data_IF_891172856238
#
_entry.id   IF_891172856238
#
_cell.length_a   1.000
_cell.length_b   1.000
_cell.length_c   1.000
_cell.angle_alpha   90.00
_cell.angle_beta   90.00
_cell.angle_gamma   90.00
#
_symmetry.space_group_name_H-M   'P 1'
#
loop_
_entity.id
_entity.type
_entity.pdbx_description
1 polymer ?
#
# COMPACT_ATOMS: atom_id res chain seq x y z
N UNK A 1 29.02 13.88 11.04
CA UNK A 1 28.17 15.11 12.03
C UNK A 1 27.24 15.41 10.73
N UNK A 2 26.22 14.48 10.40
CA UNK A 2 25.00 15.13 9.65
C UNK A 2 23.91 15.96 10.97
N UNK A 3 23.97 17.07 10.84
CA UNK A 3 23.03 17.76 11.76
C UNK A 3 21.72 16.87 11.14
N UNK A 4 20.79 17.22 12.07
CA UNK A 4 19.21 16.33 12.12
C UNK A 4 18.52 17.95 11.87
N UNK A 5 18.17 17.38 10.37
CA UNK A 5 17.30 18.68 9.68
C UNK A 5 16.18 18.84 10.62
N UNK A 6 15.68 20.29 11.52
CA UNK A 6 14.67 20.56 12.12
C UNK A 6 13.69 19.94 11.49
N UNK A 7 12.15 20.18 11.99
CA UNK A 7 11.07 19.84 11.25
C UNK A 7 10.69 21.23 10.79
N UNK A 8 10.31 21.48 9.29
CA UNK A 8 9.77 22.11 8.90
C UNK A 8 9.30 23.81 10.27
N UNK A 9 9.24 24.66 10.43
CA UNK A 9 9.03 25.68 10.82
C UNK A 9 7.83 26.32 10.39
N UNK A 10 6.98 25.52 9.50
CA UNK A 10 5.51 25.24 8.59
C UNK A 10 4.53 25.16 9.47
N UNK A 11 3.37 25.93 10.06
CA UNK A 11 2.40 25.59 10.60
C UNK A 11 1.67 25.42 9.70
N UNK A 12 1.26 26.16 8.25
CA UNK A 12 0.28 25.78 6.87
C UNK A 12 1.34 25.55 6.21
N UNK A 13 0.45 24.70 5.09
CA UNK A 13 0.75 24.26 3.88
C UNK A 13 0.14 25.09 2.78
N UNK A 14 0.98 25.16 1.90
CA UNK A 14 0.05 26.24 0.73
C UNK A 14 -0.85 25.53 -0.31
N UNK A 15 -0.74 23.89 0.13
CA UNK A 15 -1.85 22.96 -0.31
C UNK A 15 -3.59 23.61 -0.36
N UNK A 16 -4.33 22.92 -1.12
CA UNK A 16 -5.56 22.34 -1.00
C UNK A 16 -5.94 21.87 -1.91
N UNK A 17 -7.09 20.78 -0.70
CA UNK A 17 -7.24 19.87 -1.50
C UNK A 17 -8.07 19.54 -3.03
N UNK A 18 -7.64 18.44 -3.26
CA UNK A 18 -8.34 18.11 -4.53
C UNK A 18 -9.73 18.18 -4.84
N UNK A 19 -10.34 18.93 -5.78
CA UNK A 19 -11.75 19.16 -5.54
C UNK A 19 -12.48 17.93 -6.05
N UNK A 20 -13.94 17.55 -5.92
CA UNK A 20 -14.42 16.51 -6.35
C UNK A 20 -14.97 16.61 -7.59
N UNK A 21 -15.53 17.85 -8.14
CA UNK A 21 -15.52 17.84 -9.86
C UNK A 21 -14.13 17.75 -10.77
N UNK A 22 -13.15 17.58 -10.42
CA UNK A 22 -12.11 17.23 -11.20
C UNK A 22 -12.27 15.65 -11.57
N UNK A 23 -13.00 14.90 -12.63
CA UNK A 23 -12.85 14.14 -13.47
C UNK A 23 -11.53 13.72 -13.75
N UNK A 24 -10.76 13.29 -12.92
CA UNK A 24 -9.36 13.10 -12.84
C UNK A 24 -9.49 11.52 -12.86
N UNK A 25 -9.32 11.05 -14.31
CA UNK A 25 -8.91 9.29 -14.27
C UNK A 25 -7.68 9.20 -13.18
N UNK A 26 -7.49 7.87 -12.78
CA UNK A 26 -6.90 8.08 -11.78
C UNK A 26 -5.15 7.70 -12.47
N UNK A 27 -4.04 8.67 -12.43
CA UNK A 27 -3.15 9.10 -12.52
C UNK A 27 -2.91 7.46 -13.75
N UNK A 28 -2.39 7.51 -14.59
CA UNK A 28 -2.26 6.44 -15.55
C UNK A 28 -0.74 6.35 -15.57
N UNK A 29 -0.73 5.44 -14.33
CA UNK A 29 1.20 5.15 -14.29
C UNK A 29 1.59 3.94 -15.15
N UNK A 30 2.29 3.92 -16.09
CA UNK A 30 2.81 3.16 -16.76
C UNK A 30 2.96 1.72 -16.28
N UNK A 31 3.25 0.34 -16.39
CA UNK A 31 4.98 -0.47 -16.05
C UNK A 31 6.06 -0.12 -15.62
N UNK A 32 6.46 1.20 -16.85
CA UNK A 32 7.72 1.32 -16.40
C UNK A 32 7.58 3.12 -16.38
N UNK A 33 9.11 4.32 -15.88
CA UNK A 33 8.95 5.49 -16.50
C UNK A 33 9.44 5.59 -17.99
N UNK A 34 9.38 7.02 -18.23
CA UNK A 34 10.35 7.55 -19.73
C UNK A 34 11.64 7.21 -19.65
N UNK A 35 12.56 6.90 -20.37
CA UNK A 35 13.60 6.68 -20.41
C UNK A 35 14.27 8.41 -20.01
N UNK A 36 15.30 7.62 -18.69
CA UNK A 36 16.02 9.15 -18.05
C UNK A 36 15.07 9.50 -16.99
N UNK A 37 14.33 8.93 -16.83
CA UNK A 37 12.97 9.66 -15.71
C UNK A 37 12.84 7.87 -14.54
N UNK A 38 12.36 8.86 -13.61
CA UNK A 38 12.16 7.36 -12.60
C UNK A 38 10.84 7.92 -12.05
N UNK A 39 9.68 7.11 -11.99
CA UNK A 39 8.73 7.16 -11.45
C UNK A 39 8.26 6.89 -10.09
N UNK A 40 7.80 7.38 -9.21
CA UNK A 40 7.12 7.11 -7.67
C UNK A 40 5.84 7.15 -7.67
N UNK A 41 5.19 5.59 -7.44
CA UNK A 41 3.35 6.10 -7.07
C UNK A 41 3.27 5.34 -5.76
N UNK A 42 2.43 6.38 -5.38
CA UNK A 42 2.28 6.29 -3.89
C UNK A 42 0.89 6.38 -3.56
N UNK A 43 0.36 5.14 -2.78
CA UNK A 43 -1.25 5.42 -2.41
C UNK A 43 -1.04 5.80 -0.85
N UNK A 44 -2.30 6.82 -0.84
CA UNK A 44 -2.43 7.21 0.19
C UNK A 44 -3.46 6.58 1.07
N UNK A 45 -3.35 5.70 1.76
CA UNK A 45 -4.53 4.86 2.41
C UNK A 45 -5.32 6.00 3.34
N UNK A 46 -4.72 6.17 4.80
CA UNK A 46 -4.81 6.88 5.44
C UNK A 46 -3.91 7.04 6.73
N UNK A 47 -4.58 7.95 7.41
CA UNK A 47 -3.84 8.54 9.05
C UNK A 47 -5.02 7.95 9.97
N UNK A 48 -3.61 8.03 11.14
CA UNK A 48 -4.11 7.45 12.28
C UNK A 48 -3.83 8.45 13.63
N UNK A 49 -4.80 9.17 14.36
CA UNK A 49 -4.18 9.57 15.57
C UNK A 49 -3.50 11.26 15.27
N UNK A 50 -4.54 11.66 14.28
CA UNK A 50 -4.33 13.31 13.56
C UNK A 50 -4.35 14.13 14.88
N UNK A 51 -3.56 15.05 15.22
CA UNK A 51 -3.91 16.28 16.65
C UNK A 51 -5.00 16.77 15.81
N UNK A 52 -5.67 17.48 16.95
CA UNK A 52 -6.75 18.44 16.62
C UNK A 52 -6.09 19.55 16.55
N UNK A 53 -6.89 20.60 15.53
CA UNK A 53 -6.25 21.61 15.16
C UNK A 53 -5.96 23.08 16.46
N UNK A 54 -5.05 23.97 16.26
CA UNK A 54 -5.25 24.84 17.07
C UNK A 54 -6.18 25.22 18.02
N UNK A 55 -7.32 25.31 17.42
CA UNK A 55 -8.19 25.95 18.18
C UNK A 55 -8.97 24.64 19.03
N UNK A 56 -8.56 23.78 18.68
CA UNK A 56 -9.23 22.40 19.33
C UNK A 56 -10.65 20.93 18.47
N UNK A 57 -10.62 21.94 17.26
CA UNK A 57 -11.41 21.51 16.49
C UNK A 57 -10.70 20.19 15.45
N UNK A 58 -11.19 19.03 15.82
CA UNK A 58 -11.35 18.06 14.73
C UNK A 58 -11.26 18.87 13.25
N UNK A 59 -9.94 18.15 12.19
CA UNK A 59 -9.33 17.99 11.60
C UNK A 59 -10.45 18.20 10.42
N UNK A 60 -10.32 18.65 8.77
CA UNK A 60 -10.96 17.71 7.86
C UNK A 60 -9.81 17.74 6.66
N UNK A 61 -8.85 16.12 7.29
CA UNK A 61 -7.78 16.62 6.58
C UNK A 61 -7.56 16.31 4.85
N UNK A 62 -6.25 16.47 4.59
CA UNK A 62 -6.57 16.26 2.97
C UNK A 62 -4.59 15.91 2.93
N UNK A 63 -4.44 15.26 2.67
CA UNK A 63 -2.86 14.69 2.23
C UNK A 63 -2.26 14.96 0.71
N UNK A 64 -0.86 15.30 0.74
CA UNK A 64 0.34 15.57 0.09
C UNK A 64 1.13 14.85 -0.66
N UNK A 65 1.78 15.08 -1.75
CA UNK A 65 3.04 14.47 -2.38
C UNK A 65 4.03 15.54 -2.99
N UNK A 66 4.74 15.76 -2.43
CA UNK A 66 6.15 16.89 -2.98
C UNK A 66 7.22 16.07 -2.95
N UNK A 67 7.74 16.98 -4.23
CA UNK A 67 9.52 16.63 -3.79
C UNK A 67 10.33 17.50 -3.20
N UNK A 68 11.06 16.85 -2.76
CA UNK A 68 11.74 17.50 -1.63
C UNK A 68 12.86 19.01 -2.07
N UNK A 69 13.42 19.09 -3.80
CA UNK A 69 14.05 19.83 -4.43
C UNK A 69 13.05 20.80 -4.47
N UNK A 70 11.76 20.07 -4.99
CA UNK A 70 10.88 21.59 -5.62
C UNK A 70 10.13 22.06 -4.17
N UNK A 71 10.28 21.61 -2.90
CA UNK A 71 9.54 21.93 -2.05
C UNK A 71 10.31 23.15 -1.20
N UNK A 72 11.75 22.86 -1.54
CA UNK A 72 12.98 23.94 -1.09
C UNK A 72 13.18 25.07 -1.95
N UNK A 73 12.46 25.24 -3.34
CA UNK A 73 12.16 25.92 -4.02
C UNK A 73 11.14 26.68 -3.95
N UNK A 74 9.70 26.58 -3.06
CA UNK A 74 8.65 26.92 -2.74
C UNK A 74 7.71 26.69 -3.95
N UNK A 75 7.82 25.34 -4.70
CA UNK A 75 6.98 25.12 -5.42
C UNK A 75 5.62 24.62 -5.07
N UNK A 76 4.96 24.10 -5.23
CA UNK A 76 3.38 23.59 -5.40
C UNK A 76 3.65 21.82 -5.06
N UNK A 77 3.55 21.00 -4.29
CA UNK A 77 2.84 19.88 -4.30
C UNK A 77 2.78 19.43 -5.67
N UNK A 78 3.33 18.00 -5.77
CA UNK A 78 3.26 17.30 -7.20
C UNK A 78 1.32 16.91 -7.01
N UNK A 79 0.83 16.53 -6.05
CA UNK A 79 -0.11 15.57 -6.30
C UNK A 79 -0.86 15.55 -4.42
N UNK A 80 -2.29 16.06 -4.56
CA UNK A 80 -2.57 16.09 -3.65
C UNK A 80 -4.38 15.36 -3.25
N UNK A 81 -4.47 14.39 -2.30
CA UNK A 81 -5.99 13.99 -1.87
C UNK A 81 -6.63 14.92 -2.06
N UNK A 82 -7.93 14.24 -2.12
CA UNK A 82 -9.14 14.92 -1.61
C UNK A 82 -9.24 15.09 -0.37
N UNK A 83 -9.83 16.11 0.37
CA UNK A 83 -10.25 16.57 1.87
C UNK A 83 -11.57 15.45 1.84
N UNK A 84 -11.65 14.64 3.81
CA UNK A 84 -12.59 14.69 4.33
C UNK A 84 -13.94 14.89 4.04
N UNK A 85 -14.97 14.46 4.04
CA UNK A 85 -15.97 15.03 4.31
C UNK A 85 -16.56 15.36 5.58
N UNK A 86 -16.04 14.69 6.45
CA UNK A 86 -16.75 14.81 7.77
C UNK A 86 -14.85 14.89 8.26
N UNK A 87 -15.06 15.76 9.90
CA UNK A 87 -13.97 16.03 10.56
C UNK A 87 -13.86 14.29 11.12
N UNK A 88 -12.42 14.38 10.95
CA UNK A 88 -11.58 13.19 11.70
C UNK A 88 -10.22 13.07 12.12
N UNK A 89 -10.04 12.50 13.17
CA UNK A 89 -8.76 12.05 13.26
C UNK A 89 -7.95 10.88 12.70
N UNK A 90 -9.10 10.12 12.09
CA UNK A 90 -8.35 8.96 11.43
C UNK A 90 -9.12 9.12 9.55
N UNK A 91 -8.34 9.69 8.80
CA UNK A 91 -8.57 9.62 7.93
C UNK A 91 -8.50 8.26 6.65
N UNK A 92 -9.23 7.94 5.92
CA UNK A 92 -9.22 7.39 3.99
C UNK A 92 -9.82 8.12 3.50
N UNK A 93 -8.56 7.59 2.33
CA UNK A 93 -8.13 8.33 1.28
C UNK A 93 -8.25 7.35 -0.25
N UNK A 94 -7.40 6.67 0.19
CA UNK A 94 -7.29 5.33 -1.22
C UNK A 94 -6.50 6.08 -2.00
N UNK A 95 -6.12 7.43 -2.20
CA UNK A 95 -5.80 8.18 -3.62
C UNK A 95 -4.32 7.80 -3.94
N UNK A 96 -3.88 7.53 -5.31
CA UNK A 96 -3.03 7.00 -5.53
C UNK A 96 -2.15 8.74 -6.20
N UNK A 97 -1.06 9.05 -5.28
CA UNK A 97 -0.33 10.15 -5.93
C UNK A 97 1.14 9.93 -6.90
N UNK A 98 1.21 10.66 -7.89
CA UNK A 98 2.28 9.92 -8.63
C UNK A 98 3.66 11.27 -8.90
N UNK A 99 4.49 10.78 -8.57
CA UNK A 99 5.83 12.03 -9.30
C UNK A 99 6.61 11.28 -10.09
N UNK A 100 7.13 11.94 -10.90
CA UNK A 100 7.94 11.91 -11.87
C UNK A 100 9.70 12.62 -11.58
N UNK A 101 10.14 11.96 -11.63
CA UNK A 101 12.08 12.66 -11.37
C UNK A 101 12.80 12.05 -12.39
N UNK A 102 13.69 13.07 -12.51
CA UNK A 102 14.87 12.73 -13.50
C UNK A 102 15.71 11.65 -12.63
N UNK A 103 16.38 10.68 -13.52
CA UNK A 103 16.94 9.48 -12.88
C UNK A 103 18.19 10.05 -11.79
N UNK A 104 18.82 10.76 -12.76
CA UNK A 104 19.95 11.30 -12.46
C UNK A 104 19.90 12.73 -10.73
N UNK A 105 19.20 12.69 -11.23
CA UNK A 105 18.10 13.78 -9.22
C UNK A 105 17.56 12.50 -8.47
N UNK A 106 17.04 11.40 -9.20
CA UNK A 106 16.45 10.83 -7.88
C UNK A 106 16.99 10.24 -6.41
N UNK A 107 18.18 9.96 -7.03
CA UNK A 107 18.89 8.98 -5.57
C UNK A 107 19.67 10.26 -4.80
N UNK A 108 19.63 11.31 -5.11
CA UNK A 108 19.88 12.74 -3.96
C UNK A 108 18.41 13.36 -3.46
N UNK A 109 16.99 13.14 -4.57
CA UNK A 109 15.86 14.06 -3.37
C UNK A 109 15.19 12.88 -2.26
N UNK A 110 14.42 13.50 -1.86
CA UNK A 110 13.55 13.08 -1.23
C UNK A 110 11.87 13.37 -1.45
N UNK A 111 11.50 12.08 -0.90
CA UNK A 111 9.52 12.27 -1.67
C UNK A 111 8.99 13.30 0.34
N UNK A 112 8.29 13.88 0.08
CA UNK A 112 7.92 14.95 1.14
C UNK A 112 6.16 14.77 1.04
N UNK A 113 5.56 14.03 2.46
CA UNK A 113 4.34 13.48 2.39
C UNK A 113 4.08 14.37 3.78
N UNK A 114 2.96 14.92 3.28
CA UNK A 114 2.23 16.12 4.57
C UNK A 114 0.67 15.56 4.21
N UNK A 115 0.41 15.68 6.06
CA UNK A 115 -1.25 15.55 5.74
C UNK A 115 -1.71 17.30 6.59
N UNK A 116 -2.66 17.96 6.66
CA UNK A 116 -3.10 18.94 6.64
C UNK A 116 -4.38 19.39 6.83
N UNK A 117 -5.10 20.06 7.15
CA UNK A 117 -6.44 20.48 7.49
C UNK A 117 -7.21 20.95 6.36
N UNK A 118 -7.81 20.80 5.64
CA UNK A 118 -8.82 21.30 4.11
C UNK A 118 -9.35 22.91 4.82
N UNK A 119 -9.46 23.53 5.52
CA UNK A 119 -10.26 24.80 5.98
C UNK A 119 -8.50 25.74 6.36
N UNK A 120 -7.93 25.32 7.28
CA UNK A 120 -7.28 26.54 7.73
C UNK A 120 -6.14 26.23 7.33
N UNK A 121 -5.58 24.95 6.45
CA UNK A 121 -4.35 24.65 5.74
C UNK A 121 -3.23 24.50 7.10
N UNK A 122 -3.62 24.33 8.53
CA UNK A 122 -3.03 23.81 9.55
C UNK A 122 -2.09 22.26 8.94
N UNK A 123 -0.84 22.48 9.09
CA UNK A 123 0.09 21.36 8.78
C UNK A 123 -0.07 20.55 10.37
N UNK A 124 -0.12 18.77 9.88
CA UNK A 124 -0.69 17.75 11.11
C UNK A 124 -0.25 17.22 11.10
N UNK A 125 0.49 16.31 9.79
CA UNK A 125 2.28 15.55 9.62
C UNK A 125 2.97 15.54 8.68
N UNK A 126 3.97 15.41 8.67
CA UNK A 126 4.98 15.58 8.17
C UNK A 126 6.06 14.32 7.67
N UNK A 127 6.26 14.06 6.70
CA UNK A 127 7.71 13.44 6.29
C UNK A 127 8.55 13.39 5.45
N UNK A 128 9.51 12.96 5.43
CA UNK A 128 10.92 12.91 4.67
C UNK A 128 11.36 11.80 4.03
N UNK A 129 11.11 11.22 3.14
CA UNK A 129 11.58 9.93 2.97
C UNK A 129 12.33 9.67 1.64
N UNK A 130 13.59 9.54 1.80
CA UNK A 130 14.97 9.21 0.75
C UNK A 130 14.40 8.20 -0.31
N UNK A 131 14.94 8.85 -1.28
CA UNK A 131 13.97 8.07 -2.72
C UNK A 131 15.18 6.66 -2.84
N UNK A 132 16.26 7.13 -2.75
CA UNK A 132 17.70 6.19 -2.63
C UNK A 132 17.07 5.02 -1.60
N UNK A 133 16.24 5.11 -0.44
CA UNK A 133 16.14 3.57 0.17
C UNK A 133 14.86 2.68 -0.73
N UNK A 134 14.55 3.81 -1.80
CA UNK A 134 13.67 2.62 -2.34
C UNK A 134 14.23 1.63 -3.74
N UNK A 135 14.14 0.46 -3.65
CA UNK A 135 14.16 -0.33 -4.50
C UNK A 135 13.60 -0.32 -5.58
N UNK A 136 14.00 -0.17 -7.50
CA UNK A 136 12.60 -0.25 -8.13
C UNK A 136 12.03 -1.44 -8.74
N UNK A 137 10.88 -1.02 -8.42
CA UNK A 137 10.07 -2.84 -8.96
C UNK A 137 9.72 -3.24 -7.43
N UNK A 138 9.69 -2.72 -6.23
CA UNK A 138 9.96 -3.63 -5.25
C UNK A 138 8.88 -2.64 -4.34
N UNK A 139 7.22 -3.28 -4.00
CA UNK A 139 6.61 -3.06 -3.86
C UNK A 139 6.51 -2.66 -2.02
N UNK A 140 6.03 -1.57 -1.31
CA UNK A 140 6.26 -1.26 -0.12
C UNK A 140 4.80 -0.75 0.71
N UNK A 141 4.91 -1.70 1.71
CA UNK A 141 3.28 -0.97 2.35
C UNK A 141 4.14 -0.56 4.06
N UNK A 142 3.99 1.03 4.21
CA UNK A 142 4.52 1.28 5.21
C UNK A 142 3.58 2.03 6.04
N UNK A 143 4.03 1.73 7.40
CA UNK A 143 3.49 2.70 8.17
C UNK A 143 4.34 3.96 8.89
N UNK A 144 4.59 5.30 9.07
CA UNK A 144 5.37 5.83 8.64
C UNK A 144 4.96 6.77 10.27
N UNK A 145 5.38 6.63 11.59
CA UNK A 145 5.30 7.11 12.47
C UNK A 145 5.67 8.23 12.81
N UNK A 146 5.41 9.20 13.37
CA UNK A 146 5.57 10.50 14.03
C UNK A 146 5.37 10.99 15.17
N UNK A 147 6.46 10.61 16.17
CA UNK A 147 6.50 10.61 17.67
C UNK A 147 5.56 12.07 17.94
N UNK A 148 4.39 12.12 18.65
CA UNK A 148 3.97 13.87 19.29
C UNK A 148 5.13 13.87 20.43
N UNK A 149 5.76 15.61 20.41
CA UNK A 149 6.93 15.52 21.47
C UNK A 149 6.33 15.60 22.69
N UNK A 150 6.05 14.71 23.50
CA UNK A 150 5.88 14.24 24.53
C UNK A 150 7.68 14.07 25.24
N UNK A 151 7.79 14.68 26.37
CA UNK A 151 9.25 14.55 27.07
C UNK A 151 8.38 13.45 27.70
N UNK A 152 9.09 11.57 27.32
CA UNK A 152 9.08 11.09 28.40
C UNK A 152 9.85 11.11 29.70
N UNK A 153 9.42 11.67 30.66
CA UNK A 153 10.39 12.12 32.11
C UNK A 153 10.38 10.79 32.55
N UNK A 154 11.87 10.11 32.18
CA UNK A 154 12.58 8.93 33.26
C UNK A 154 12.41 9.23 34.55
N UNK A 155 11.63 8.81 34.99
CA UNK A 155 11.73 9.02 37.06
C UNK A 155 12.49 8.29 36.79
N UNK A 156 13.75 7.64 36.89
CA UNK A 156 14.79 7.05 37.37
C UNK A 156 16.38 7.89 36.98
N UNK A 157 16.38 9.06 36.38
CA UNK A 157 17.21 9.86 36.11
C UNK A 157 17.09 11.46 36.55
N UNK A 158 17.23 12.17 37.65
CA UNK A 158 16.76 13.61 37.64
C UNK A 158 17.53 14.10 37.10
N UNK A 159 17.94 14.32 35.89
CA UNK A 159 18.71 15.18 34.89
C UNK A 159 17.86 15.33 33.64
N UNK A 160 18.01 15.95 32.90
CA UNK A 160 17.29 16.57 31.84
C UNK A 160 17.99 16.26 30.81
N UNK A 161 17.72 14.66 30.42
CA UNK A 161 18.21 14.16 29.19
C UNK A 161 17.42 13.61 27.67
N UNK A 162 17.69 15.07 27.13
CA UNK A 162 17.37 14.41 25.58
C UNK A 162 17.67 13.18 24.71
N UNK A 163 16.84 12.22 25.06
CA UNK A 163 16.89 11.77 24.50
C UNK A 163 15.99 11.27 23.23
N UNK A 164 16.45 11.57 22.69
CA UNK A 164 16.09 11.33 21.03
C UNK A 164 16.63 10.07 20.77
N UNK A 165 17.30 9.36 21.14
CA UNK A 165 18.22 8.27 20.53
C UNK A 165 18.27 7.16 21.79
N UNK A 166 17.59 6.30 22.10
CA UNK A 166 17.60 5.43 22.73
C UNK A 166 16.57 3.86 22.99
N UNK A 167 16.51 3.18 22.14
CA UNK A 167 15.74 2.10 22.57
C UNK A 167 16.36 0.75 21.77
N UNK A 168 17.61 0.62 21.61
CA UNK A 168 18.45 -0.37 21.34
C UNK A 168 19.30 -0.63 22.13
N UNK A 169 19.55 0.54 22.76
CA UNK A 169 21.12 0.05 24.23
C UNK A 169 20.89 -0.31 25.17
N UNK A 170 21.04 -1.59 25.68
CA UNK A 170 21.05 -2.69 26.85
C UNK A 170 21.23 -1.56 27.88
N UNK A 171 20.24 -1.79 29.10
CA UNK A 171 20.81 -1.25 30.48
C UNK A 171 21.80 -2.88 30.85
N UNK A 172 22.94 -1.93 30.58
CA UNK A 172 24.11 -3.34 31.26
C UNK A 172 24.46 -2.15 32.46
N UNK A 173 23.44 -2.48 33.20
CA UNK A 173 24.12 -2.15 34.83
C UNK A 173 23.81 -3.00 35.54
N UNK A 174 24.81 -3.54 36.76
CA UNK A 174 25.15 -4.61 37.29
C UNK A 174 24.32 -4.88 38.20
N UNK A 175 23.48 -5.95 38.92
CA UNK A 175 23.28 -6.63 39.90
C UNK A 175 23.75 -7.97 40.23
N UNK A 176 24.84 -8.13 41.14
CA UNK A 176 24.96 -9.46 41.41
C UNK A 176 24.06 -10.45 42.19
N UNK A 177 24.18 -11.75 41.72
CA UNK A 177 24.35 -12.67 42.93
C UNK A 177 22.99 -12.74 43.73
N UNK A 178 21.72 -13.63 43.41
CA UNK A 178 21.56 -14.77 44.72
C UNK A 178 20.81 -14.94 45.59
N UNK A 179 19.80 -15.89 46.36
CA UNK A 179 19.22 -16.93 45.84
C UNK A 179 17.68 -17.06 45.52
N UNK A 180 17.50 -18.28 45.20
CA UNK A 180 16.56 -19.22 45.24
C UNK A 180 15.23 -18.98 46.63
N UNK A 181 13.79 -19.03 46.26
CA UNK A 181 13.09 -20.53 46.74
C UNK A 181 11.73 -19.77 46.03
N UNK A 182 11.46 -21.09 45.70
CA UNK A 182 9.90 -22.12 45.46
C UNK A 182 9.01 -21.41 44.85
N UNK A 183 8.47 -22.33 43.67
CA UNK A 183 6.97 -22.40 43.83
C UNK A 183 5.65 -22.88 44.59
N UNK A 184 4.90 -22.07 44.88
CA UNK A 184 3.49 -22.38 44.25
C UNK A 184 2.69 -21.25 44.83
N UNK A 185 1.77 -20.45 44.43
CA UNK A 185 0.17 -20.54 44.51
C UNK A 185 0.05 -19.19 43.35
N UNK A 186 -1.61 -20.14 42.66
CA UNK A 186 -2.04 -19.08 41.61
C UNK A 186 -2.70 -17.84 42.33
N UNK A 187 -2.99 -16.42 41.52
CA UNK A 187 -4.16 -16.11 41.39
C UNK A 187 -3.67 -14.65 40.21
N UNK A 188 -5.09 -14.48 39.49
CA UNK A 188 -4.97 -13.41 38.26
C UNK A 188 -4.55 -12.62 38.64
N UNK A 189 -3.85 -11.44 37.68
CA UNK A 189 -4.60 -10.01 37.52
C UNK A 189 -3.35 -9.70 36.70
N UNK A 190 -4.13 -8.78 35.74
CA UNK A 190 -3.63 -7.62 34.68
C UNK A 190 -2.31 -8.05 34.14
N UNK A 191 -2.67 -8.61 32.39
CA UNK A 191 -1.72 -8.56 30.98
C UNK A 191 -1.84 -7.47 30.79
N UNK A 192 -0.75 -6.18 31.01
CA UNK A 192 -0.52 -5.27 30.68
C UNK A 192 -0.54 -5.69 28.99
N UNK A 193 -1.13 -4.84 28.05
CA UNK A 193 -0.64 -4.47 26.60
C UNK A 193 0.36 -3.91 26.37
N UNK A 194 1.77 -3.99 26.37
CA UNK A 194 2.60 -3.24 25.64
C UNK A 194 2.18 -1.85 25.29
N UNK A 195 2.81 -0.85 25.88
CA UNK A 195 1.73 0.50 25.19
C UNK A 195 2.53 1.17 23.85
N UNK A 196 0.92 1.26 23.23
CA UNK A 196 1.25 1.24 21.36
C UNK A 196 2.01 2.48 21.37
N UNK A 197 3.19 2.72 20.94
CA UNK A 197 3.61 4.33 20.47
C UNK A 197 2.85 5.14 20.09
N UNK A 198 2.76 6.42 21.35
CA UNK A 198 1.83 7.72 21.22
C UNK A 198 2.55 8.12 19.86
N UNK A 199 2.13 8.75 18.92
CA UNK A 199 2.33 9.26 17.44
C UNK A 199 1.14 9.19 16.23
N UNK A 200 1.75 10.81 15.43
CA UNK A 200 0.67 10.15 14.27
C UNK A 200 0.97 9.53 13.41
N UNK A 201 -0.19 8.44 12.99
CA UNK A 201 0.54 7.36 11.95
C UNK A 201 -0.12 7.52 10.48
N UNK A 202 0.90 7.27 9.22
CA UNK A 202 0.63 7.66 7.65
C UNK A 202 0.37 6.06 7.50
N UNK A 203 -0.48 5.80 6.77
CA UNK A 203 -0.31 4.32 6.70
C UNK A 203 -0.01 4.48 4.38
N UNK A 204 0.82 4.28 3.80
CA UNK A 204 0.92 4.34 2.67
C UNK A 204 1.33 3.26 1.78
N UNK A 205 1.28 3.25 0.71
CA UNK A 205 2.04 1.78 -0.09
C UNK A 205 2.54 2.59 -1.55
N UNK A 206 4.17 1.93 -1.57
CA UNK A 206 4.15 2.43 -2.67
C UNK A 206 5.45 2.11 -3.63
N UNK A 207 5.56 2.35 -4.98
CA UNK A 207 6.49 2.22 -5.95
C UNK A 207 7.26 2.23 -6.89
N UNK A 208 8.66 2.68 -6.49
CA UNK A 208 9.40 3.23 -7.53
C UNK A 208 9.33 2.37 -8.84
N UNK A 209 9.24 2.83 -10.12
CA UNK A 209 9.63 2.20 -11.52
C UNK A 209 10.49 3.06 -12.17
N UNK A 210 11.09 2.38 -12.97
CA UNK A 210 12.26 3.08 -13.84
C UNK A 210 12.31 2.35 -14.82
N UNK A 211 13.10 3.24 -16.20
CA UNK A 211 12.45 2.63 -17.58
C UNK A 211 12.35 1.04 -18.23
N UNK A 212 13.00 0.69 -17.21
CA UNK A 212 13.56 -0.96 -18.00
C UNK A 212 13.13 -1.82 -16.19
N UNK A 213 12.03 -3.17 -17.11
CA UNK A 213 11.68 -3.61 -16.11
C UNK A 213 12.95 -4.84 -15.97
N UNK A 214 13.06 -5.11 -14.48
CA UNK A 214 14.42 -6.12 -14.48
C UNK A 214 13.76 -7.69 -14.76
N UNK A 215 14.88 -8.09 -15.80
CA UNK A 215 14.43 -9.49 -16.78
C UNK A 215 15.59 -10.75 -15.84
N UNK A 216 14.55 -11.62 -15.67
CA UNK A 216 15.17 -12.52 -14.55
C UNK A 216 15.85 -13.46 -16.29
N UNK A 217 17.05 -13.81 -16.22
CA UNK A 217 17.93 -15.00 -17.36
C UNK A 217 16.96 -16.68 -17.79
N UNK A 218 16.79 -16.99 -16.69
CA UNK A 218 15.60 -18.22 -16.29
C UNK A 218 14.73 -18.15 -16.94
N UNK A 219 13.55 -16.73 -17.51
CA UNK A 219 12.51 -16.68 -17.62
C UNK A 219 11.83 -16.37 -19.08
N UNK A 220 11.14 -17.36 -19.59
CA UNK A 220 10.87 -16.96 -21.10
C UNK A 220 10.19 -15.29 -21.22
N UNK A 221 9.75 -15.01 -20.55
CA UNK A 221 9.26 -13.80 -20.68
C UNK A 221 9.71 -12.44 -18.88
N UNK A 222 9.86 -10.86 -19.32
CA UNK A 222 10.68 -10.64 -18.15
C UNK A 222 9.24 -9.66 -16.94
N UNK A 223 8.13 -9.79 -17.39
CA UNK A 223 7.08 -9.40 -16.47
C UNK A 223 5.63 -10.52 -16.60
N UNK A 224 4.67 -10.45 -15.64
CA UNK A 224 3.26 -11.11 -15.71
C UNK A 224 2.63 -9.91 -15.24
N UNK A 225 1.70 -9.51 -16.12
CA UNK A 225 0.69 -8.66 -15.98
C UNK A 225 -0.86 -8.49 -15.95
N UNK A 226 -1.59 -8.63 -14.70
CA UNK A 226 -2.96 -8.66 -14.78
C UNK A 226 -3.62 -7.12 -14.46
N UNK A 227 -4.53 -7.29 -15.57
CA UNK A 227 -5.23 -5.82 -15.70
C UNK A 227 -6.38 -6.34 -14.94
N UNK A 228 -7.07 -5.64 -13.80
CA UNK A 228 -8.25 -6.10 -12.57
C UNK A 228 -9.33 -4.97 -13.79
N UNK A 229 -10.43 -5.09 -14.34
CA UNK A 229 -11.29 -4.25 -14.98
C UNK A 229 -12.08 -4.05 -13.89
N UNK A 230 -12.97 -4.68 -13.62
CA UNK A 230 -14.18 -4.12 -13.14
C UNK A 230 -15.00 -5.48 -12.46
N UNK A 231 -15.79 -5.46 -11.51
CA UNK A 231 -17.26 -6.44 -11.18
C UNK A 231 -18.29 -6.33 -12.47
N UNK A 232 -18.38 -7.55 -13.14
CA UNK A 232 -19.28 -7.77 -14.63
C UNK A 232 -20.71 -7.15 -14.27
N UNK A 233 -21.31 -7.13 -13.11
CA UNK A 233 -22.98 -7.08 -13.15
C UNK A 233 -23.00 -6.04 -11.96
N UNK A 234 -23.81 -4.93 -11.53
CA UNK A 234 -24.33 -4.48 -10.19
C UNK A 234 -24.12 -5.53 -9.01
N UNK A 235 -23.96 -4.91 -7.99
CA UNK A 235 -23.84 -5.77 -7.07
C UNK A 235 -25.35 -5.34 -6.30
N UNK A 236 -26.27 -5.95 -5.90
CA UNK A 236 -27.30 -5.85 -4.67
C UNK A 236 -27.48 -5.12 -3.45
N UNK A 237 -26.16 -5.43 -2.91
CA UNK A 237 -25.74 -5.12 -1.58
C UNK A 237 -23.90 -4.80 -1.08
N UNK A 238 -23.85 -3.45 -1.97
CA UNK A 238 -22.38 -3.27 -2.03
C UNK A 238 -22.00 -2.82 -0.65
N UNK A 239 -21.16 -3.31 -0.42
CA UNK A 239 -19.97 -2.95 1.17
C UNK A 239 -19.18 -1.72 1.14
N UNK A 240 -19.64 -0.49 0.39
CA UNK A 240 -18.48 0.47 0.27
C UNK A 240 -17.48 0.39 -1.00
N UNK A 241 -16.73 1.19 -0.92
CA UNK A 241 -15.57 0.99 -2.11
C UNK A 241 -14.85 -0.65 -2.04
N UNK A 242 -14.41 -1.31 -2.96
CA UNK A 242 -13.53 -2.62 -2.69
C UNK A 242 -11.98 -2.10 -3.27
N UNK A 243 -11.33 -2.44 -2.13
CA UNK A 243 -9.79 -2.71 -2.81
C UNK A 243 -9.52 -3.91 -3.11
N UNK A 244 -8.86 -4.41 -3.65
CA UNK A 244 -8.51 -5.75 -4.59
C UNK A 244 -6.88 -6.07 -4.29
N UNK A 245 -6.86 -7.50 -3.71
CA UNK A 245 -5.36 -7.81 -3.20
C UNK A 245 -4.98 -8.80 -4.16
N UNK A 246 -4.16 -8.40 -5.15
CA UNK A 246 -3.85 -9.70 -6.12
C UNK A 246 -2.33 -10.28 -5.99
N UNK A 247 -2.41 -11.73 -5.29
CA UNK A 247 -0.61 -12.37 -5.96
C UNK A 247 -1.18 -13.83 -6.25
N UNK A 248 0.11 -14.45 -6.31
CA UNK A 248 0.62 -15.72 -7.24
C UNK A 248 0.79 -16.49 -6.05
N UNK A 249 0.05 -17.81 -5.97
CA UNK A 249 0.24 -18.64 -5.14
C UNK A 249 0.58 -20.02 -5.50
N UNK A 250 2.31 -20.82 -4.89
CA UNK A 250 2.30 -21.88 -5.54
C UNK A 250 1.42 -22.93 -5.80
N UNK A 251 0.86 -23.25 -3.95
CA UNK A 251 -0.36 -24.81 -4.27
C UNK A 251 -1.37 -23.96 -3.03
N UNK A 252 -2.38 -23.91 -4.29
CA UNK A 252 -3.93 -22.68 -4.53
C UNK A 252 -4.30 -23.66 -3.12
N UNK A 253 -4.81 -25.33 -2.51
CA UNK A 253 -4.94 -25.72 -2.08
C UNK A 253 -4.90 -25.10 -0.13
N UNK A 254 -3.46 -25.61 -0.47
CA UNK A 254 -2.83 -25.21 0.67
C UNK A 254 -2.88 -23.80 1.42
N UNK A 255 -3.60 -23.10 0.26
CA UNK A 255 -3.59 -21.66 0.54
C UNK A 255 -4.57 -21.61 0.90
N UNK A 256 -5.65 -22.16 0.19
CA UNK A 256 -6.99 -22.02 0.61
C UNK A 256 -7.46 -22.41 2.04
N UNK A 257 -6.98 -23.52 1.97
CA UNK A 257 -7.43 -23.87 3.38
C UNK A 257 -6.88 -23.38 4.87
N UNK A 258 -5.73 -22.99 4.39
CA UNK A 258 -4.62 -21.97 5.72
C UNK A 258 -5.27 -20.50 5.46
N UNK A 259 -5.42 -19.94 4.47
CA UNK A 259 -5.24 -18.34 4.83
C UNK A 259 -6.75 -18.21 4.22
N UNK A 260 -7.22 -18.38 3.34
CA UNK A 260 -8.65 -17.61 2.67
C UNK A 260 -9.91 -18.35 3.49
N UNK A 261 -10.01 -19.76 3.96
CA UNK A 261 -11.11 -19.84 4.72
C UNK A 261 -10.31 -20.14 6.25
N UNK A 262 -9.31 -19.66 6.74
CA UNK A 262 -9.31 -19.48 8.02
C UNK A 262 -9.99 -18.43 8.32
N UNK A 263 -10.32 -18.30 9.46
CA UNK A 263 -10.99 -17.09 10.39
C UNK A 263 -10.58 -17.07 11.55
N UNK A 264 -9.61 -15.19 11.58
CA UNK A 264 -10.04 -14.35 10.83
C UNK A 264 -8.96 -14.56 9.60
N UNK A 265 -9.28 -14.78 8.43
CA UNK A 265 -8.42 -14.57 7.06
C UNK A 265 -7.68 -13.52 6.93
N UNK A 266 -6.03 -13.37 6.91
CA UNK A 266 -5.44 -12.56 7.10
C UNK A 266 -4.54 -12.06 5.54
N UNK A 267 -4.47 -11.30 4.88
CA UNK A 267 -3.87 -10.97 3.61
C UNK A 267 -2.68 -11.27 3.69
N UNK A 268 -1.90 -11.21 4.92
CA UNK A 268 -0.55 -11.55 4.69
C UNK A 268 0.57 -10.20 3.95
N UNK A 269 -0.01 -9.01 4.03
CA UNK A 269 0.63 -7.54 3.77
C UNK A 269 1.53 -7.62 4.69
N UNK A 270 2.80 -7.48 4.93
CA UNK A 270 3.38 -7.15 5.51
C UNK A 270 3.83 -5.38 5.77
N UNK A 271 2.76 -4.61 6.82
CA UNK A 271 3.37 -3.57 6.67
C UNK A 271 4.17 -3.08 7.92
N UNK A 272 5.38 -2.23 7.22
CA UNK A 272 6.43 -2.18 7.66
C UNK A 272 6.64 -0.63 8.26
N UNK A 273 6.91 -0.57 9.72
CA UNK A 273 6.66 0.88 10.51
C UNK A 273 8.02 1.36 10.60
N UNK A 274 7.74 2.67 9.65
CA UNK A 274 9.28 3.28 9.80
C UNK A 274 9.22 4.48 10.56
N UNK A 275 9.95 5.19 11.84
CA UNK A 275 10.24 5.84 12.53
C UNK A 275 11.15 7.35 12.17
N UNK A 276 10.34 7.91 12.25
CA UNK A 276 10.58 9.45 11.67
C UNK A 276 11.25 10.45 12.71
N UNK A 277 11.91 11.47 12.81
CA UNK A 277 12.51 12.25 11.62
C UNK A 277 13.32 11.42 10.53
N UNK A 278 14.41 10.23 10.94
CA UNK A 278 15.24 10.30 10.53
C UNK A 278 15.40 8.64 10.28
N UNK A 279 14.65 8.19 9.23
CA UNK A 279 14.49 6.41 9.04
C UNK A 279 16.03 6.18 8.13
N UNK A 280 16.29 5.15 9.09
CA UNK A 280 17.40 4.86 8.40
C UNK A 280 17.37 3.27 7.05
N UNK A 281 18.18 3.21 6.60
CA UNK A 281 18.47 2.37 5.04
C UNK A 281 17.07 0.94 5.10
N UNK A 282 17.89 0.60 6.23
CA UNK A 282 17.40 -1.21 6.73
C UNK A 282 15.93 -0.86 7.01
N UNK A 283 15.60 0.12 7.33
CA UNK A 283 14.30 0.14 8.04
C UNK A 283 13.26 -0.15 6.44
N UNK A 284 13.74 0.21 5.59
CA UNK A 284 13.06 0.05 3.88
C UNK A 284 13.66 -1.45 3.52
N UNK A 285 13.70 -2.63 4.48
CA UNK A 285 14.11 -3.72 4.04
C UNK A 285 12.95 -4.10 4.20
N UNK A 286 12.40 -4.83 2.60
CA UNK A 286 11.30 -5.74 2.37
C UNK A 286 11.60 -7.63 2.45
N UNK A 287 10.74 -8.16 3.43
CA UNK A 287 10.92 -9.49 3.67
C UNK A 287 11.13 -10.37 2.40
N UNK A 288 11.64 -11.66 1.93
CA UNK A 288 11.96 -12.30 1.44
C UNK A 288 10.58 -13.13 0.76
N UNK A 289 10.16 -13.21 -0.09
CA UNK A 289 8.86 -13.79 -0.39
C UNK A 289 8.97 -15.29 0.01
N UNK A 290 7.52 -15.07 0.54
CA UNK A 290 6.88 -16.34 1.50
C UNK A 290 6.41 -17.08 0.32
N UNK A 291 5.80 -18.72 1.03
CA UNK A 291 5.46 -19.48 0.10
C UNK A 291 3.85 -19.13 -0.37
N UNK A 292 3.32 -17.61 -0.02
CA UNK A 292 2.08 -17.02 -0.22
C UNK A 292 2.56 -15.55 -1.38
N UNK A 293 3.54 -15.78 -1.65
CA UNK A 293 4.02 -14.63 -2.95
C UNK A 293 4.24 -13.77 -2.20
N UNK A 294 4.24 -12.32 -3.16
CA UNK A 294 4.06 -11.22 -2.81
C UNK A 294 2.46 -10.27 -2.39
N UNK A 295 2.02 -9.95 -2.49
CA UNK A 295 0.73 -9.15 -1.84
C UNK A 295 0.90 -7.77 -3.08
N UNK A 296 -0.22 -7.61 -3.92
CA UNK A 296 -0.03 -6.39 -4.25
C UNK A 296 -1.41 -6.01 -4.35
N UNK A 297 -1.28 -4.36 -3.86
CA UNK A 297 -2.95 -3.61 -3.01
C UNK A 297 -3.22 -3.01 -4.40
N UNK A 298 -4.53 -2.94 -4.67
CA UNK A 298 -5.19 -1.74 -5.99
C UNK A 298 -5.76 -0.49 -4.77
N UNK A 299 -6.17 0.53 -6.06
CA UNK A 299 -6.73 1.38 -5.46
C UNK A 299 -8.54 1.23 -4.86
N UNK A 300 -9.05 1.91 -4.66
CA UNK A 300 -10.33 1.33 -4.43
C UNK A 300 -11.56 1.43 -5.59
N UNK A 301 -12.04 0.04 -5.62
CA UNK A 301 -13.42 0.13 -7.14
C UNK A 301 -14.08 0.86 -6.60
N UNK A 302 -14.66 2.05 -7.39
CA UNK A 302 -15.72 2.72 -7.59
C UNK A 302 -16.49 2.64 -8.84
N UNK A 303 -17.37 2.97 -8.52
CA UNK A 303 -18.68 3.13 -8.05
C UNK A 303 -19.07 1.80 -7.10
N UNK A 304 -19.29 2.13 -5.60
CA UNK A 304 -19.49 0.63 -4.78
C UNK A 304 -21.03 -0.25 -5.76
N UNK A 305 -21.75 0.01 -6.27
CA UNK A 305 -22.68 -0.65 -6.94
C UNK A 305 -21.97 -1.48 -8.36
N UNK A 306 -21.05 -1.20 -8.98
CA UNK A 306 -20.28 -1.56 -9.49
C UNK A 306 -18.62 -1.22 -9.83
N UNK A 307 -18.08 -1.73 -8.88
CA UNK A 307 -16.55 -1.25 -8.77
C UNK A 307 -15.96 -1.95 -9.85
N UNK A 308 -15.10 -0.26 -10.61
CA UNK A 308 -14.06 -0.24 -11.77
C UNK A 308 -12.85 0.02 -10.84
N UNK A 309 -11.79 -0.88 -11.14
CA UNK A 309 -10.55 -0.57 -10.55
C UNK A 309 -9.65 -0.31 -11.96
N UNK A 310 -10.09 -0.84 -12.99
CA UNK A 310 -8.72 -0.68 -14.52
C UNK A 310 -6.81 -0.44 -14.20
N UNK A 311 -6.93 -1.28 -12.54
CA UNK A 311 -5.73 -1.32 -12.25
C UNK A 311 -4.85 -2.57 -12.71
N UNK A 312 -3.42 -2.19 -12.97
CA UNK A 312 -2.75 -3.59 -13.75
C UNK A 312 -1.62 -3.65 -12.50
N UNK A 313 -2.05 -5.32 -11.89
CA UNK A 313 -0.71 -5.93 -11.34
C UNK A 313 0.42 -6.13 -12.27
N UNK A 314 1.82 -5.91 -11.66
CA UNK A 314 3.03 -6.59 -12.37
C UNK A 314 3.83 -7.62 -11.36
N UNK A 315 3.60 -8.59 -12.13
CA UNK A 315 4.22 -9.79 -10.86
C UNK A 315 5.69 -9.95 -12.19
N UNK A 316 7.07 -9.72 -11.37
CA UNK A 316 8.12 -9.56 -11.69
C UNK A 316 8.97 -10.43 -10.71
N UNK A 317 9.98 -11.55 -11.74
CA UNK A 317 11.37 -11.81 -11.58
C UNK A 317 10.99 -12.90 -10.73
N UNK A 318 11.39 -13.41 -9.23
CA UNK A 318 10.68 -14.30 -8.16
C UNK A 318 9.04 -14.53 -7.75
N UNK A 319 8.76 -13.18 -8.05
CA UNK A 319 7.30 -12.97 -7.71
C UNK A 319 6.15 -14.05 -8.52
N UNK A 320 6.91 -14.15 -9.99
CA UNK A 320 6.62 -15.06 -11.05
C UNK A 320 7.00 -16.69 -11.31
N UNK A 321 8.13 -16.92 -10.41
CA UNK A 321 8.80 -18.36 -10.25
C UNK A 321 7.99 -19.59 -10.48
N UNK A 322 7.23 -19.08 -9.34
CA UNK A 322 5.75 -20.75 -9.93
C UNK A 322 4.88 -20.70 -10.29
N UNK A 323 4.57 -19.35 -11.44
CA UNK A 323 3.59 -19.31 -12.41
C UNK A 323 4.03 -20.13 -13.55
N UNK A 324 2.55 -21.04 -13.80
CA UNK A 324 2.59 -21.93 -15.11
C UNK A 324 3.44 -23.66 -14.08
N UNK A 325 3.38 -23.75 -12.95
CA UNK A 325 3.48 -24.90 -12.27
C UNK A 325 2.03 -25.11 -11.84
N UNK A 326 2.32 -26.88 -11.21
CA UNK A 326 1.34 -27.48 -11.07
C UNK A 326 0.45 -27.11 -9.40
N UNK A 327 -0.75 -26.54 -9.48
CA UNK A 327 -1.39 -25.82 -8.43
C UNK A 327 -0.83 -24.69 -8.06
N UNK A 328 -0.34 -23.87 -9.31
CA UNK A 328 0.14 -22.34 -9.18
C UNK A 328 -1.82 -21.60 -9.44
N UNK A 329 -1.82 -20.78 -8.48
CA UNK A 329 -2.97 -19.88 -9.10
C UNK A 329 -2.80 -18.48 -8.90
N UNK A 330 -3.28 -17.72 -9.61
CA UNK A 330 -4.00 -15.99 -9.45
C UNK A 330 -4.86 -16.14 -8.57
N UNK A 331 -4.74 -15.34 -7.09
CA UNK A 331 -5.61 -15.56 -6.23
C UNK A 331 -5.92 -13.73 -6.36
N UNK A 332 -7.29 -13.03 -6.11
CA UNK A 332 -8.02 -12.13 -5.89
C UNK A 332 -8.71 -12.21 -4.91
N UNK A 333 -8.36 -11.33 -3.94
CA UNK A 333 -9.23 -11.25 -2.61
C UNK A 333 -9.94 -9.39 -2.69
N UNK A 334 -10.73 -9.37 -2.11
CA UNK A 334 -11.94 -7.85 -2.19
C UNK A 334 -11.92 -8.12 -0.49
N UNK A 335 -11.89 -6.41 -0.43
CA UNK A 335 -11.46 -6.12 1.15
C UNK A 335 -12.16 -4.44 1.17
N UNK A 336 -13.62 -3.96 1.68
CA UNK A 336 -14.62 -3.27 1.55
C UNK A 336 -13.17 -2.23 2.48
N UNK A 337 -13.01 -0.67 1.95
CA UNK A 337 -12.54 0.34 2.19
C UNK A 337 -12.37 0.80 4.19
N UNK A 338 -13.62 0.30 4.21
CA UNK A 338 -14.96 0.61 5.66
C UNK A 338 -14.25 -0.52 6.67
N UNK A 339 -13.68 -1.48 6.44
CA UNK A 339 -12.68 -2.56 7.15
C UNK A 339 -11.51 -2.67 7.33
N UNK A 340 -11.13 -1.80 6.36
CA UNK A 340 -9.29 -1.95 6.20
C UNK A 340 -9.16 -0.44 6.98
N UNK A 341 -9.88 0.33 6.99
CA UNK A 341 -8.94 1.60 7.88
C UNK A 341 -9.63 1.36 8.65
N UNK A 342 -9.31 1.58 10.44
CA UNK A 342 -9.95 1.83 11.49
C UNK A 342 -8.88 2.93 12.18
N UNK A 343 -9.31 3.57 13.19
CA UNK A 343 -8.97 4.12 14.37
C UNK A 343 -7.51 4.33 14.84
N UNK A 344 -7.43 3.32 14.55
CA UNK A 344 -6.57 2.33 15.22
C UNK A 344 -4.86 2.05 13.90
N UNK A 345 -5.19 1.51 12.97
CA UNK A 345 -4.35 0.83 12.47
C UNK A 345 -5.60 0.80 10.66
N UNK A 346 -3.79 0.38 9.44
CA UNK A 346 -4.21 -0.74 8.51
C UNK A 346 -4.55 -1.25 8.34
N UNK A 347 -5.48 -2.26 8.43
CA UNK A 347 -5.32 -3.69 7.70
C UNK A 347 -6.17 -4.59 6.90
N UNK A 348 -5.48 -5.76 6.29
CA UNK A 348 -6.14 -6.29 5.33
C UNK A 348 -6.90 -7.62 6.03
N UNK A 349 -8.28 -7.87 6.60
CA UNK A 349 -8.77 -8.93 7.20
C UNK A 349 -9.93 -9.37 6.53
N UNK A 350 -10.12 -10.39 6.61
CA UNK A 350 -11.40 -11.17 6.26
C UNK A 350 -12.34 -10.61 4.55
N UNK A 351 -11.29 -11.07 3.41
CA UNK A 351 -11.88 -10.80 2.46
C UNK A 351 -12.95 -11.21 2.58
N UNK A 352 -14.28 -9.93 1.61
CA UNK A 352 -15.65 -9.93 1.41
C UNK A 352 -15.82 -10.93 0.53
N UNK A 353 -14.98 -11.79 -0.02
CA UNK A 353 -14.76 -12.65 -1.35
C UNK A 353 -13.85 -12.76 -1.85
N UNK A 354 -13.29 -13.78 -3.09
CA UNK A 354 -11.93 -13.67 -3.34
C UNK A 354 -12.19 -14.53 -4.73
N UNK A 355 -11.73 -14.27 -6.09
CA UNK A 355 -11.60 -14.34 -6.94
C UNK A 355 -10.00 -15.83 -7.12
N UNK A 356 -10.14 -16.82 -8.06
CA UNK A 356 -9.26 -18.08 -8.51
C UNK A 356 -9.21 -18.20 -9.89
N UNK A 357 -7.89 -17.99 -10.57
CA UNK A 357 -7.47 -18.14 -12.37
C UNK A 357 -6.45 -19.52 -11.94
N UNK A 358 -6.37 -20.85 -12.23
CA UNK A 358 -5.71 -21.51 -11.83
C UNK A 358 -4.56 -20.82 -13.14
N UNK A 359 -3.37 -21.23 -13.10
CA UNK A 359 -2.02 -20.74 -13.72
C UNK A 359 -1.57 -22.19 -14.29
N UNK A 360 -2.28 -22.78 -15.38
CA UNK A 360 -1.83 -24.03 -15.67
C UNK A 360 -1.58 -23.85 -17.25
N UNK A 361 -0.49 -25.13 -17.31
CA UNK A 361 0.19 -24.73 -19.09
C UNK A 361 -1.08 -24.63 -20.52
N UNK A 362 -2.34 -25.12 -20.35
CA UNK A 362 -2.68 -24.36 -21.35
C UNK A 362 -3.10 -23.24 -21.34
N UNK A 363 -3.22 -22.03 -19.89
CA UNK A 363 -3.29 -20.85 -20.05
C UNK A 363 -2.05 -19.99 -20.63
N UNK A 364 -0.92 -20.85 -19.94
CA UNK A 364 0.59 -20.14 -20.21
C UNK A 364 0.76 -20.66 -22.05
N UNK A 365 0.00 -21.53 -22.74
CA UNK A 365 0.09 -21.78 -23.89
C UNK A 365 -0.81 -20.44 -24.95
N UNK A 366 -1.60 -20.45 -24.40
CA UNK A 366 -2.78 -19.00 -24.60
C UNK A 366 -1.70 -17.85 -24.76
N UNK A 367 -1.30 -17.35 -24.03
CA UNK A 367 -0.84 -16.45 -23.08
C UNK A 367 0.56 -15.93 -24.40
N UNK A 368 1.34 -16.86 -24.64
CA UNK A 368 2.23 -17.00 -25.57
C UNK A 368 2.07 -17.12 -26.86
N UNK A 369 1.20 -17.30 -27.71
CA UNK A 369 -0.20 -16.57 -29.01
C UNK A 369 0.61 -14.92 -29.63
N UNK A 370 0.17 -14.91 -30.33
CA UNK A 370 0.14 -13.72 -31.06
C UNK A 370 -1.27 -12.39 -30.40
N UNK A 371 -2.28 -12.87 -30.59
CA UNK A 371 -3.39 -12.75 -29.51
C UNK A 371 -3.00 -12.51 -27.98
N UNK A 372 -2.41 -13.49 -27.44
CA UNK A 372 -1.97 -13.29 -26.00
C UNK A 372 -1.27 -12.56 -25.61
N UNK A 373 -0.56 -12.14 -26.52
CA UNK A 373 0.74 -11.43 -25.92
C UNK A 373 -0.03 -9.57 -26.09
N UNK A 374 -1.02 -9.48 -26.72
CA UNK A 374 -2.00 -8.17 -26.82
C UNK A 374 -2.74 -8.49 -25.36
N UNK A 375 -2.59 -9.50 -24.72
CA UNK A 375 -3.73 -9.41 -24.01
C UNK A 375 -4.65 -10.07 -23.81
N UNK A 376 -4.84 -11.47 -23.14
CA UNK A 376 -5.98 -12.25 -22.72
C UNK A 376 -6.91 -11.84 -22.05
N UNK A 377 -8.46 -12.20 -22.32
CA UNK A 377 -9.17 -11.51 -21.47
C UNK A 377 -9.90 -12.95 -20.81
N UNK A 378 -10.30 -12.85 -19.81
CA UNK A 378 -11.22 -13.57 -18.83
C UNK A 378 -12.69 -12.87 -18.28
N UNK A 379 -13.31 -12.39 -18.95
CA UNK A 379 -14.59 -11.52 -19.02
C UNK A 379 -15.45 -12.15 -17.45
N UNK A 380 -15.49 -13.46 -16.98
CA UNK A 380 -15.99 -13.88 -16.38
C UNK A 380 -15.36 -14.60 -15.16
N UNK A 381 -14.51 -14.33 -14.30
CA UNK A 381 -14.29 -14.72 -12.96
C UNK A 381 -15.01 -14.96 -11.64
N UNK A 382 -15.29 -15.94 -11.51
CA UNK A 382 -16.24 -16.32 -10.40
C UNK A 382 -15.91 -15.64 -9.06
N UNK A 383 -16.36 -14.71 -8.37
CA UNK A 383 -16.27 -14.49 -6.93
C UNK A 383 -16.98 -15.39 -6.81
N UNK A 384 -15.92 -15.77 -5.39
CA UNK A 384 -16.42 -16.90 -4.73
C UNK A 384 -16.14 -16.56 -2.83
N UNK A 385 -16.69 -17.12 -1.89
CA UNK A 385 -16.78 -16.65 -0.72
C UNK A 385 -17.61 -15.45 -0.44
N UNK A 386 -18.35 -15.56 0.97
CA UNK A 386 -19.01 -14.26 1.17
C UNK A 386 -20.30 -13.88 1.09
N UNK A 387 -20.69 -12.93 1.02
CA UNK A 387 -22.38 -12.59 0.61
C UNK A 387 -22.71 -11.59 -0.22
N UNK A 388 -21.58 -11.11 -1.25
CA UNK A 388 -22.01 -10.03 -2.42
C UNK A 388 -23.16 -11.17 -3.41
N UNK A 389 -23.81 -10.48 -3.55
CA UNK A 389 -25.03 -10.76 -4.62
C UNK A 389 -24.67 -9.69 -5.68
N UNK A 390 -25.34 -10.12 -7.04
CA UNK A 390 -25.71 -9.14 -7.95
C UNK A 390 -27.27 -8.92 -8.22
N UNK A 391 -27.39 -8.01 -8.96
CA UNK A 391 -28.74 -7.45 -9.02
C UNK A 391 -29.50 -8.37 -9.95
N UNK A 392 -28.92 -8.98 -10.84
CA UNK A 392 -29.37 -10.20 -12.01
C UNK A 392 -29.81 -11.39 -11.42
N UNK A 393 -29.29 -11.55 -9.95
CA UNK A 393 -29.21 -12.55 -9.23
C UNK A 393 -28.54 -13.76 -9.78
N UNK A 394 -27.48 -13.94 -10.98
CA UNK A 394 -26.26 -14.28 -11.12
C UNK A 394 -25.03 -14.21 -9.70
N UNK A 395 -24.09 -15.34 -10.02
CA UNK A 395 -22.92 -15.13 -9.32
C UNK A 395 -22.64 -14.10 -9.64
N UNK A 396 -21.74 -13.25 -8.46
CA UNK A 396 -20.72 -11.94 -8.88
C UNK A 396 -19.66 -13.09 -9.61
N UNK A 397 -18.77 -11.56 -10.28
CA UNK A 397 -17.71 -11.87 -11.14
C UNK A 397 -16.99 -10.85 -11.58
N UNK A 398 -15.72 -10.77 -12.07
CA UNK A 398 -14.93 -9.94 -12.29
C UNK A 398 -14.40 -10.10 -13.57
N UNK A 399 -13.85 -9.08 -14.14
CA UNK A 399 -13.13 -9.09 -15.64
C UNK A 399 -11.67 -9.14 -15.74
N UNK A 400 -10.86 -9.58 -15.88
CA UNK A 400 -9.75 -9.29 -15.90
C UNK A 400 -9.14 -9.47 -17.19
N UNK A 401 -7.97 -9.22 -17.53
CA UNK A 401 -6.76 -9.44 -18.68
C UNK A 401 -5.55 -9.53 -18.23
N UNK A 402 -5.05 -10.60 -19.35
CA UNK A 402 -3.54 -11.29 -18.77
C UNK A 402 -2.78 -11.14 -19.83
N UNK A 403 -1.47 -10.69 -19.47
CA UNK A 403 -0.34 -11.02 -20.87
C UNK A 403 1.27 -11.04 -20.16
N UNK A 404 2.04 -11.81 -21.06
CA UNK A 404 3.24 -12.18 -20.80
C UNK A 404 3.80 -10.87 -21.32
N UNK A 405 4.91 -10.17 -20.52
CA UNK A 405 5.55 -8.90 -21.38
C UNK A 405 6.68 -9.22 -21.72
N UNK A 406 7.48 -9.50 -22.35
CA UNK A 406 8.57 -10.14 -23.42
C UNK A 406 9.51 -8.80 -23.68
N UNK A 407 9.48 -7.67 -23.26
CA UNK A 407 10.18 -6.27 -23.21
C UNK A 407 10.03 -5.91 -22.36
N UNK A 408 11.54 -5.48 -21.93
CA UNK A 408 11.98 -4.49 -21.27
C UNK A 408 11.42 -3.39 -20.80
N UNK A 409 11.38 -2.73 -21.73
CA UNK A 409 11.10 -1.18 -22.44
C UNK A 409 9.28 -0.53 -22.30
N UNK A 410 8.52 -1.53 -21.72
CA UNK A 410 7.24 -1.70 -22.50
C UNK A 410 6.79 -1.03 -21.94
N UNK A 411 6.49 0.39 -21.65
CA UNK A 411 5.64 1.63 -21.49
C UNK A 411 4.15 1.08 -21.56
N UNK A 412 4.12 0.34 -22.36
CA UNK A 412 2.41 -0.26 -23.07
C UNK A 412 1.44 -0.95 -21.96
N UNK A 413 1.19 -0.38 -21.42
CA UNK A 413 0.19 -1.18 -19.85
C UNK A 413 -0.99 -1.82 -20.84
N UNK A 414 -1.92 -2.72 -20.45
CA UNK A 414 -3.19 -3.26 -20.89
C UNK A 414 -3.79 -2.32 -20.75
N UNK A 415 -5.15 -1.63 -21.46
CA UNK A 415 -5.83 -0.73 -21.77
C UNK A 415 -7.24 -1.69 -21.61
N UNK A 416 -8.06 -1.02 -20.76
CA UNK A 416 -9.56 -1.30 -21.22
C UNK A 416 -10.18 -1.19 -22.53
N UNK A 417 -10.95 -2.15 -22.91
CA UNK A 417 -11.65 -2.02 -24.42
C UNK A 417 -13.15 -1.30 -24.42
N UNK A 418 -13.54 -0.24 -24.24
CA UNK A 418 -14.92 0.07 -24.28
C UNK A 418 -15.86 -1.19 -25.10
N UNK A 419 -16.30 -1.50 -24.28
CA UNK A 419 -17.70 -2.50 -25.18
C UNK A 419 -18.28 -1.82 -25.74
N UNK A 420 -17.59 -1.88 -27.68
CA UNK A 420 -18.58 -1.36 -28.92
C UNK A 420 -16.87 -1.89 -29.83
N UNK A 421 -16.95 -3.50 -30.14
CA UNK A 421 -16.18 -3.72 -31.11
C UNK A 421 -17.21 -5.28 -30.95
N UNK A 422 -18.13 -5.17 -32.15
CA UNK A 422 -18.85 -6.71 -32.72
C UNK A 422 -18.58 -7.74 -31.72
N UNK A 423 -19.65 -8.60 -31.82
CA UNK A 423 -19.46 -9.69 -31.64
C UNK A 423 -19.11 -10.49 -32.99
N UNK A 424 -18.17 -11.17 -32.67
CA UNK A 424 -17.54 -12.48 -34.15
C UNK A 424 -17.96 -13.93 -33.16
#
# INVERSE_FOLDING_TARGET
MSGIAPYPNITHVIESPRRDDASSAPPRCGHVSRPSEVLVCVTMHGATNLLPLGDGGVPRPFASLAVGTDEARGRQSRGVTRGTLQPTHSPSWEDTLVVELQDEQAHGDELVLSVADSESRELLAYYRLPVAHLRPFQHYHLELLQFSGGELECSSCNSYCRCVVAFLAACYCHIRAFPILNLNSAQQSSQTHPAVPSGVRLYVSMVLKTSVLPRQPCFSFTGFEVLLEAVTSPLRNPVGPLLAVARIVADYDSYRDTVLLRTPSVAGIAVTSILFPDPPEDAFSVSPITIHGRPQVSPAGSPQERPVWSHSFLFLGRDSATVFTEGAALVLELYPTTTVMNSVSWHLRSPVGFCVLFLDQSLYRKLMTEPGHRGFRVPQLPLQGGHLHTTTGSAPAVSIALRLIGSEASDQTMKNHPKNSAVL
#
